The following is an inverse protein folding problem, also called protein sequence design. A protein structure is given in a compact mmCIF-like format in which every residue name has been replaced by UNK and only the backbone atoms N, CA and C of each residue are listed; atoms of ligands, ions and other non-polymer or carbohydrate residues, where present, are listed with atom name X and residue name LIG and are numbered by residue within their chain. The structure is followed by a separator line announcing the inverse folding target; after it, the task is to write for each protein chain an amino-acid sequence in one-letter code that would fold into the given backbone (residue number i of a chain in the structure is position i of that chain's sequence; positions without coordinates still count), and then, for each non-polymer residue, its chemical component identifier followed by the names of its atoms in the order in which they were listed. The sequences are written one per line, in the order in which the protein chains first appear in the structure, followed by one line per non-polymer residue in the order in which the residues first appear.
data_IF_074974935751
#
_entry.id   IF_074974935751
#
_cell.length_a   1.000
_cell.length_b   1.000
_cell.length_c   1.000
_cell.angle_alpha   90.00
_cell.angle_beta   90.00
_cell.angle_gamma   90.00
#
_symmetry.space_group_name_H-M   'P 1'
#
loop_
_entity.id
_entity.type
_entity.pdbx_description
1 polymer ?
2 non-polymer ?
3 non-polymer ?
4 water ?
#
# COMPACT_ATOMS: atom_id res chain seq x y z
N UNK A 1 -1.59 7.71 15.74
CA UNK A 1 -2.79 7.26 14.95
C UNK A 1 -4.01 7.11 15.82
N UNK A 2 -5.13 7.68 15.40
CA UNK A 2 -6.43 7.57 16.09
C UNK A 2 -7.36 6.64 15.28
N UNK A 3 -8.17 5.85 15.98
CA UNK A 3 -9.14 4.95 15.35
C UNK A 3 -10.54 5.34 15.79
N UNK A 4 -11.50 5.20 14.89
CA UNK A 4 -12.90 5.53 15.11
C UNK A 4 -13.75 4.43 14.49
N UNK A 5 -14.63 3.84 15.26
CA UNK A 5 -15.54 2.84 14.76
C UNK A 5 -16.57 3.48 13.90
N UNK A 6 -16.79 2.92 12.70
CA UNK A 6 -17.82 3.42 11.80
C UNK A 6 -19.19 2.76 12.12
N UNK A 7 -20.24 3.21 11.41
CA UNK A 7 -21.60 2.75 11.72
C UNK A 7 -21.79 1.34 11.24
N UNK A 8 -20.97 0.86 10.32
CA UNK A 8 -21.00 -0.53 9.84
C UNK A 8 -20.10 -1.33 10.75
N UNK A 9 -20.68 -2.35 11.40
CA UNK A 9 -19.98 -3.12 12.40
C UNK A 9 -18.66 -3.63 11.89
N UNK A 10 -17.60 -3.32 12.63
CA UNK A 10 -16.28 -3.79 12.30
C UNK A 10 -15.48 -2.90 11.38
N UNK A 11 -16.13 -1.98 10.67
CA UNK A 11 -15.40 -1.05 9.82
C UNK A 11 -14.80 0.01 10.71
N UNK A 12 -13.60 0.45 10.37
CA UNK A 12 -12.83 1.34 11.22
C UNK A 12 -12.16 2.40 10.36
N UNK A 13 -12.23 3.65 10.82
CA UNK A 13 -11.52 4.79 10.22
C UNK A 13 -10.27 5.10 11.03
N UNK A 14 -9.13 5.08 10.40
CA UNK A 14 -7.86 5.43 11.03
C UNK A 14 -7.37 6.77 10.53
N UNK A 15 -6.93 7.64 11.45
CA UNK A 15 -6.41 8.94 11.14
C UNK A 15 -4.94 9.00 11.52
N UNK A 16 -4.02 8.89 10.55
CA UNK A 16 -2.59 9.04 10.86
C UNK A 16 -2.23 10.52 11.05
N UNK A 17 -1.23 10.80 11.85
CA UNK A 17 -0.71 12.15 11.90
C UNK A 17 0.17 12.46 10.67
N UNK A 18 0.05 13.70 10.22
CA UNK A 18 0.82 14.21 9.09
C UNK A 18 2.05 14.86 9.64
N UNK A 19 3.20 14.33 9.24
CA UNK A 19 4.50 14.88 9.62
C UNK A 19 5.02 15.69 8.42
N UNK A 20 5.59 16.86 8.62
CA UNK A 20 6.08 17.71 7.55
C UNK A 20 7.45 18.23 7.91
N UNK A 21 8.27 18.36 6.89
CA UNK A 21 9.58 19.01 7.00
C UNK A 21 9.88 19.65 5.65
N UNK A 22 11.12 20.12 5.49
CA UNK A 22 11.49 20.80 4.27
C UNK A 22 11.46 19.92 3.02
N UNK A 23 11.55 18.62 3.22
CA UNK A 23 11.52 17.69 2.12
C UNK A 23 10.12 17.37 1.63
N UNK A 24 9.10 17.51 2.48
CA UNK A 24 7.81 17.05 2.13
C UNK A 24 6.97 16.66 3.31
N UNK A 25 6.23 15.57 3.14
CA UNK A 25 5.18 15.12 4.08
C UNK A 25 5.30 13.61 4.23
N UNK A 26 4.82 13.10 5.35
CA UNK A 26 4.84 11.69 5.66
C UNK A 26 3.61 11.32 6.45
N UNK A 27 2.91 10.28 6.02
CA UNK A 27 1.94 9.61 6.84
C UNK A 27 2.22 8.13 6.82
N UNK A 28 1.72 7.42 7.84
CA UNK A 28 1.85 5.97 7.95
C UNK A 28 0.42 5.41 7.89
N UNK A 29 -0.11 5.10 6.72
CA UNK A 29 -1.57 4.84 6.65
C UNK A 29 -2.05 3.61 7.41
N UNK A 30 -1.22 2.57 7.43
CA UNK A 30 -1.48 1.30 8.16
C UNK A 30 -0.40 1.16 9.24
N UNK A 31 -0.78 0.95 10.49
CA UNK A 31 0.14 0.78 11.60
C UNK A 31 -0.37 -0.38 12.46
N UNK A 32 0.42 -1.42 12.61
CA UNK A 32 -0.03 -2.62 13.26
C UNK A 32 -0.50 -2.35 14.69
N UNK A 33 0.21 -1.54 15.48
CA UNK A 33 -0.20 -1.40 16.87
C UNK A 33 -1.59 -0.78 17.00
N UNK A 34 -1.85 0.29 16.26
CA UNK A 34 -3.16 0.90 16.26
C UNK A 34 -4.22 -0.06 15.73
N UNK A 35 -3.88 -0.78 14.66
CA UNK A 35 -4.81 -1.73 14.08
C UNK A 35 -5.20 -2.83 15.02
N UNK A 36 -4.20 -3.45 15.65
CA UNK A 36 -4.48 -4.52 16.61
C UNK A 36 -5.34 -4.03 17.77
N UNK A 37 -5.09 -2.82 18.27
CA UNK A 37 -5.90 -2.25 19.36
C UNK A 37 -7.36 -2.10 18.94
N UNK A 38 -7.58 -1.62 17.71
CA UNK A 38 -8.92 -1.36 17.27
C UNK A 38 -9.70 -2.58 16.77
N UNK A 39 -8.99 -3.47 16.10
CA UNK A 39 -9.61 -4.63 15.46
C UNK A 39 -9.53 -5.91 16.29
N UNK A 40 -8.48 -6.05 17.10
CA UNK A 40 -8.25 -7.22 17.94
C UNK A 40 -7.22 -8.20 17.47
N UNK A 41 -6.69 -8.00 16.26
CA UNK A 41 -5.64 -8.81 15.70
C UNK A 41 -5.02 -8.02 14.53
N UNK A 42 -3.94 -8.53 14.00
CA UNK A 42 -3.24 -7.84 12.93
C UNK A 42 -3.97 -7.96 11.60
N UNK A 43 -3.52 -7.14 10.64
CA UNK A 43 -4.07 -7.17 9.30
C UNK A 43 -3.91 -8.53 8.68
N UNK A 44 -4.85 -8.88 7.81
CA UNK A 44 -4.73 -10.01 6.95
C UNK A 44 -3.39 -10.02 6.23
N UNK A 45 -2.96 -11.21 5.89
CA UNK A 45 -1.88 -11.39 4.92
C UNK A 45 -2.33 -10.72 3.60
N UNK A 46 -1.47 -9.93 3.03
CA UNK A 46 -1.77 -9.19 1.82
C UNK A 46 -1.51 -10.04 0.59
N UNK A 47 -2.58 -10.32 -0.17
CA UNK A 47 -2.53 -11.12 -1.37
C UNK A 47 -2.26 -10.27 -2.59
N UNK A 48 -2.69 -9.01 -2.56
CA UNK A 48 -2.71 -8.14 -3.74
C UNK A 48 -2.84 -6.72 -3.27
N UNK A 49 -2.24 -5.77 -3.99
CA UNK A 49 -2.56 -4.37 -3.81
C UNK A 49 -3.15 -3.77 -5.07
N UNK A 50 -3.83 -2.66 -4.91
CA UNK A 50 -4.44 -1.90 -5.98
C UNK A 50 -4.04 -0.45 -5.90
N UNK A 51 -3.77 0.13 -7.06
CA UNK A 51 -3.62 1.56 -7.28
C UNK A 51 -4.66 1.93 -8.36
N UNK A 52 -5.73 2.60 -7.95
CA UNK A 52 -6.80 2.97 -8.87
C UNK A 52 -6.80 4.47 -9.00
N UNK A 53 -6.81 4.99 -10.22
CA UNK A 53 -6.93 6.43 -10.43
C UNK A 53 -8.25 6.71 -11.17
N UNK A 54 -8.91 7.76 -10.73
CA UNK A 54 -10.24 8.11 -11.23
C UNK A 54 -10.37 9.59 -11.55
N UNK A 55 -11.13 9.86 -12.60
CA UNK A 55 -11.59 11.20 -12.94
C UNK A 55 -12.63 11.73 -11.94
N UNK A 56 -12.78 13.04 -11.84
CA UNK A 56 -13.80 13.64 -10.99
C UNK A 56 -15.17 13.16 -11.46
N UNK A 57 -15.96 12.80 -10.50
CA UNK A 57 -17.30 12.32 -10.78
C UNK A 57 -17.46 10.86 -11.05
N UNK A 58 -16.35 10.14 -11.13
CA UNK A 58 -16.45 8.70 -11.18
C UNK A 58 -17.04 8.16 -9.88
N UNK A 59 -17.96 7.21 -10.03
CA UNK A 59 -18.50 6.46 -8.93
C UNK A 59 -18.22 5.01 -9.19
N UNK A 60 -17.47 4.37 -8.30
CA UNK A 60 -17.20 2.97 -8.40
C UNK A 60 -17.94 2.28 -7.29
N UNK A 61 -18.67 1.24 -7.62
CA UNK A 61 -19.34 0.43 -6.62
C UNK A 61 -20.82 0.30 -6.92
N UNK A 62 -21.59 -0.35 -6.05
CA UNK A 62 -21.10 -0.96 -4.83
C UNK A 62 -20.51 -2.30 -5.19
N UNK A 63 -19.30 -2.57 -4.70
CA UNK A 63 -18.58 -3.82 -5.00
C UNK A 63 -18.43 -4.69 -3.77
N UNK A 64 -18.61 -5.99 -3.97
CA UNK A 64 -18.35 -6.96 -2.93
C UNK A 64 -17.87 -8.24 -3.55
N UNK A 65 -17.26 -9.11 -2.74
CA UNK A 65 -16.79 -10.40 -3.18
C UNK A 65 -17.77 -11.46 -2.66
N UNK A 66 -18.08 -12.43 -3.51
CA UNK A 66 -18.82 -13.60 -3.08
C UNK A 66 -18.11 -14.21 -1.87
N UNK A 67 -18.91 -14.53 -0.86
CA UNK A 67 -18.43 -14.93 0.43
C UNK A 67 -19.13 -16.23 0.89
N UNK A 68 -18.38 -17.30 1.12
CA UNK A 68 -16.95 -17.45 0.86
C UNK A 68 -16.63 -17.36 -0.63
N UNK A 69 -15.40 -17.03 -1.00
CA UNK A 69 -14.25 -16.85 -0.14
C UNK A 69 -14.14 -15.52 0.63
N UNK A 70 -14.73 -14.46 0.08
CA UNK A 70 -14.72 -13.13 0.67
C UNK A 70 -13.38 -12.45 0.56
N UNK A 71 -13.42 -11.16 0.79
CA UNK A 71 -12.23 -10.31 0.78
C UNK A 71 -12.39 -9.23 1.85
N UNK A 72 -11.35 -9.03 2.64
CA UNK A 72 -11.21 -7.85 3.51
C UNK A 72 -10.25 -6.88 2.82
N UNK A 73 -10.37 -5.58 3.11
CA UNK A 73 -9.61 -4.58 2.42
C UNK A 73 -9.17 -3.50 3.42
N UNK A 74 -8.11 -2.79 3.06
CA UNK A 74 -7.63 -1.61 3.78
C UNK A 74 -7.29 -0.57 2.75
N UNK A 75 -7.97 0.57 2.81
CA UNK A 75 -7.91 1.55 1.74
C UNK A 75 -7.63 2.96 2.24
N UNK A 76 -6.88 3.72 1.47
CA UNK A 76 -6.74 5.16 1.69
C UNK A 76 -6.56 5.89 0.35
N UNK A 77 -6.76 7.19 0.36
CA UNK A 77 -6.67 8.02 -0.79
C UNK A 77 -5.27 8.67 -0.87
N UNK A 78 -4.46 8.19 -1.81
CA UNK A 78 -3.06 8.64 -1.97
C UNK A 78 -2.88 9.90 -2.80
N UNK A 79 -3.95 10.38 -3.44
CA UNK A 79 -3.89 11.59 -4.26
C UNK A 79 -5.31 12.03 -4.51
N UNK A 80 -5.58 13.32 -4.54
CA UNK A 80 -6.92 13.78 -4.80
C UNK A 80 -7.82 13.71 -3.58
N UNK A 81 -9.09 13.45 -3.83
CA UNK A 81 -10.10 13.54 -2.79
C UNK A 81 -11.23 12.59 -3.14
N UNK A 82 -11.64 11.77 -2.17
CA UNK A 82 -12.72 10.82 -2.39
C UNK A 82 -13.69 10.84 -1.25
N UNK A 83 -14.94 10.50 -1.54
CA UNK A 83 -15.89 10.11 -0.54
C UNK A 83 -15.96 8.59 -0.54
N UNK A 84 -15.42 7.98 0.49
CA UNK A 84 -15.36 6.55 0.61
C UNK A 84 -16.60 6.04 1.36
N UNK A 85 -17.25 4.96 0.89
CA UNK A 85 -18.49 4.51 1.43
C UNK A 85 -18.43 3.03 1.73
N UNK A 86 -18.78 2.66 2.95
CA UNK A 86 -18.92 1.30 3.35
C UNK A 86 -20.38 1.00 3.58
N UNK A 87 -20.85 -0.11 3.04
CA UNK A 87 -22.25 -0.52 3.05
C UNK A 87 -22.34 -1.90 3.69
N UNK A 88 -23.13 -2.05 4.73
CA UNK A 88 -23.27 -3.37 5.35
C UNK A 88 -24.31 -4.21 4.63
N UNK A 89 -23.82 -5.12 3.83
CA UNK A 89 -24.65 -6.01 3.05
C UNK A 89 -24.64 -7.43 3.62
N UNK A 90 -24.15 -7.61 4.84
CA UNK A 90 -24.03 -8.94 5.42
C UNK A 90 -25.34 -9.35 6.14
N UNK A 91 -26.06 -10.29 5.53
CA UNK A 91 -27.34 -10.72 6.07
C UNK A 91 -27.12 -11.26 7.48
N UNK A 92 -27.91 -10.77 8.42
CA UNK A 92 -27.73 -11.11 9.84
C UNK A 92 -26.87 -10.16 10.63
N UNK A 93 -26.28 -9.17 10.01
CA UNK A 93 -25.45 -8.22 10.74
C UNK A 93 -26.32 -7.32 11.62
N UNK A 94 -25.82 -6.92 12.79
CA UNK A 94 -26.55 -5.94 13.59
C UNK A 94 -26.67 -4.59 12.96
N UNK A 95 -25.90 -4.32 11.92
CA UNK A 95 -25.94 -3.05 11.22
C UNK A 95 -26.28 -3.21 9.75
N UNK A 96 -26.91 -4.32 9.43
CA UNK A 96 -27.36 -4.58 8.06
C UNK A 96 -28.11 -3.43 7.46
N UNK A 97 -27.77 -3.09 6.22
CA UNK A 97 -28.44 -2.07 5.46
C UNK A 97 -27.96 -0.66 5.67
N UNK A 98 -27.14 -0.44 6.69
CA UNK A 98 -26.57 0.88 6.98
C UNK A 98 -25.33 1.08 6.12
N UNK A 99 -24.99 2.34 5.95
CA UNK A 99 -23.72 2.74 5.36
C UNK A 99 -23.08 3.83 6.17
N UNK A 100 -21.81 4.08 5.91
CA UNK A 100 -21.10 5.19 6.50
C UNK A 100 -20.15 5.70 5.44
N UNK A 101 -19.72 6.92 5.60
CA UNK A 101 -18.86 7.59 4.64
C UNK A 101 -17.70 8.24 5.35
N UNK A 102 -16.59 8.23 4.66
CA UNK A 102 -15.38 8.87 5.14
C UNK A 102 -14.84 9.75 4.01
N UNK A 103 -14.65 11.04 4.30
CA UNK A 103 -14.03 11.93 3.36
C UNK A 103 -12.54 11.74 3.44
N UNK A 104 -11.94 11.38 2.31
CA UNK A 104 -10.54 11.08 2.20
C UNK A 104 -9.89 12.17 1.36
N UNK A 105 -9.08 12.98 2.01
CA UNK A 105 -8.43 14.09 1.35
C UNK A 105 -6.97 14.12 1.72
N UNK A 106 -6.24 15.08 1.15
CA UNK A 106 -4.80 15.16 1.39
C UNK A 106 -4.44 15.96 2.60
N UNK A 107 -5.37 16.73 3.13
CA UNK A 107 -5.03 17.57 4.27
C UNK A 107 -5.14 16.84 5.57
N UNK A 108 -6.21 16.05 5.73
CA UNK A 108 -6.40 15.22 6.94
C UNK A 108 -6.72 13.79 6.51
N UNK A 109 -5.71 13.11 6.01
CA UNK A 109 -5.86 11.77 5.47
C UNK A 109 -6.49 10.80 6.47
N UNK A 110 -7.29 9.89 5.93
CA UNK A 110 -7.95 8.82 6.68
C UNK A 110 -7.88 7.55 5.89
N UNK A 111 -7.68 6.45 6.55
CA UNK A 111 -7.71 5.11 5.96
C UNK A 111 -8.90 4.38 6.54
N UNK A 112 -9.42 3.39 5.80
CA UNK A 112 -10.54 2.60 6.27
C UNK A 112 -10.26 1.12 6.13
N UNK A 113 -10.57 0.39 7.17
CA UNK A 113 -10.65 -1.07 7.15
C UNK A 113 -12.06 -1.52 6.86
N UNK A 114 -12.20 -2.35 5.81
CA UNK A 114 -13.42 -2.95 5.34
C UNK A 114 -13.43 -4.43 5.66
N UNK A 115 -14.28 -4.87 6.59
CA UNK A 115 -14.38 -6.27 6.91
C UNK A 115 -14.77 -7.14 5.77
N UNK A 116 -14.50 -8.44 5.92
CA UNK A 116 -15.06 -9.42 5.00
C UNK A 116 -16.56 -9.24 4.91
N UNK A 117 -17.04 -9.32 3.69
CA UNK A 117 -18.45 -9.34 3.45
C UNK A 117 -19.17 -8.03 3.20
N UNK A 118 -18.51 -6.92 3.43
CA UNK A 118 -19.16 -5.63 3.28
C UNK A 118 -19.03 -5.16 1.84
N UNK A 119 -19.86 -4.19 1.45
CA UNK A 119 -19.76 -3.55 0.17
C UNK A 119 -19.01 -2.24 0.27
N UNK A 120 -18.43 -1.85 -0.84
CA UNK A 120 -17.57 -0.65 -0.93
C UNK A 120 -17.97 0.14 -2.16
N UNK A 121 -18.03 1.46 -2.00
CA UNK A 121 -18.20 2.36 -3.11
C UNK A 121 -17.40 3.62 -2.79
N UNK A 122 -17.10 4.38 -3.82
CA UNK A 122 -16.55 5.71 -3.62
C UNK A 122 -16.86 6.59 -4.81
N UNK A 123 -16.80 7.89 -4.51
CA UNK A 123 -16.89 8.91 -5.52
C UNK A 123 -15.65 9.74 -5.50
N UNK A 124 -15.08 9.94 -6.68
CA UNK A 124 -13.92 10.81 -6.84
C UNK A 124 -14.36 12.26 -6.90
N UNK A 125 -13.83 13.08 -6.01
CA UNK A 125 -14.25 14.49 -5.91
C UNK A 125 -13.31 15.44 -6.66
N UNK A 126 -12.18 14.91 -7.10
CA UNK A 126 -11.20 15.63 -7.88
C UNK A 126 -10.68 14.74 -9.00
N UNK A 127 -10.22 15.29 -10.09
CA UNK A 127 -9.49 14.53 -11.07
C UNK A 127 -8.20 13.93 -10.46
N UNK A 128 -7.74 12.84 -11.04
CA UNK A 128 -6.51 12.20 -10.63
C UNK A 128 -6.55 11.69 -9.19
N UNK A 129 -7.71 11.26 -8.76
CA UNK A 129 -7.87 10.74 -7.40
C UNK A 129 -7.42 9.28 -7.36
N UNK A 130 -6.49 8.98 -6.47
CA UNK A 130 -5.90 7.63 -6.38
C UNK A 130 -6.35 6.99 -5.09
N UNK A 131 -6.96 5.81 -5.23
CA UNK A 131 -7.32 4.96 -4.09
C UNK A 131 -6.32 3.81 -4.06
N UNK A 132 -5.76 3.58 -2.89
CA UNK A 132 -4.72 2.59 -2.71
C UNK A 132 -5.21 1.55 -1.70
N UNK A 133 -5.17 0.29 -2.09
CA UNK A 133 -5.74 -0.79 -1.33
C UNK A 133 -4.72 -1.87 -1.06
N UNK A 134 -4.87 -2.49 0.10
CA UNK A 134 -4.36 -3.83 0.39
C UNK A 134 -5.56 -4.78 0.47
N UNK A 135 -5.45 -5.95 -0.14
CA UNK A 135 -6.54 -6.94 -0.17
C UNK A 135 -6.12 -8.26 0.44
N UNK A 136 -7.06 -8.95 1.05
CA UNK A 136 -6.80 -10.26 1.64
C UNK A 136 -6.81 -11.38 0.63
N UNK A 137 -7.28 -11.12 -0.59
CA UNK A 137 -7.43 -12.13 -1.61
C UNK A 137 -7.30 -11.41 -2.94
N UNK A 138 -6.70 -12.07 -3.92
CA UNK A 138 -6.59 -11.49 -5.23
C UNK A 138 -7.93 -11.46 -5.92
N UNK A 139 -8.12 -10.42 -6.71
CA UNK A 139 -9.36 -10.20 -7.45
C UNK A 139 -9.58 -11.30 -8.44
N UNK A 140 -10.78 -11.90 -8.39
CA UNK A 140 -11.25 -12.93 -9.32
C UNK A 140 -12.57 -12.45 -9.89
N UNK A 141 -12.62 -12.23 -11.19
CA UNK A 141 -13.79 -11.61 -11.81
C UNK A 141 -15.11 -12.30 -11.49
N UNK A 142 -15.11 -13.62 -11.51
CA UNK A 142 -16.35 -14.35 -11.29
C UNK A 142 -16.89 -14.18 -9.89
N UNK A 143 -16.01 -13.80 -8.94
CA UNK A 143 -16.41 -13.61 -7.57
C UNK A 143 -16.72 -12.16 -7.21
N UNK A 144 -16.58 -11.26 -8.17
CA UNK A 144 -16.71 -9.83 -7.93
C UNK A 144 -18.04 -9.33 -8.38
N UNK A 145 -18.92 -9.09 -7.44
CA UNK A 145 -20.27 -8.69 -7.72
C UNK A 145 -20.53 -7.22 -7.41
N UNK A 146 -21.67 -6.76 -7.87
CA UNK A 146 -22.05 -5.36 -7.71
C UNK A 146 -23.49 -5.19 -7.28
N UNK A 147 -23.71 -4.07 -6.59
CA UNK A 147 -25.03 -3.62 -6.20
C UNK A 147 -25.16 -2.16 -6.64
N UNK A 148 -26.40 -1.71 -6.84
CA UNK A 148 -26.67 -0.37 -7.31
C UNK A 148 -26.29 0.70 -6.30
N UNK A 149 -25.36 1.57 -6.71
CA UNK A 149 -24.98 2.67 -5.89
C UNK A 149 -26.01 3.81 -5.89
N UNK A 150 -26.86 3.86 -6.90
CA UNK A 150 -27.85 4.89 -7.07
C UNK A 150 -29.14 4.55 -6.34
N UNK A 151 -29.22 3.36 -5.79
CA UNK A 151 -30.41 2.86 -5.10
C UNK A 151 -31.06 3.93 -4.23
N UNK A 152 -32.31 4.31 -4.51
CA UNK A 152 -32.98 5.33 -3.70
C UNK A 152 -33.12 4.94 -2.24
N UNK A 153 -33.16 3.67 -1.95
CA UNK A 153 -33.27 3.22 -0.56
C UNK A 153 -32.07 3.59 0.26
N UNK A 154 -30.91 3.70 -0.39
CA UNK A 154 -29.68 4.07 0.32
C UNK A 154 -29.36 5.53 0.36
N UNK A 155 -29.71 6.29 -0.66
CA UNK A 155 -29.38 7.70 -0.70
C UNK A 155 -27.92 8.02 -0.58
N UNK A 156 -27.05 7.24 -1.26
CA UNK A 156 -25.64 7.51 -1.17
C UNK A 156 -25.27 8.88 -1.75
N UNK A 157 -24.26 9.53 -1.14
CA UNK A 157 -23.85 10.90 -1.52
C UNK A 157 -22.97 10.91 -2.76
N UNK A 158 -23.52 10.55 -3.91
CA UNK A 158 -22.65 10.26 -5.06
C UNK A 158 -22.79 11.21 -6.24
N UNK A 159 -23.66 12.22 -6.16
CA UNK A 159 -23.75 13.24 -7.23
C UNK A 159 -23.20 14.57 -6.72
N UNK A 160 -22.17 15.06 -7.39
CA UNK A 160 -21.36 16.17 -6.91
C UNK A 160 -21.35 17.31 -7.92
N UNK A 161 -22.21 17.25 -8.94
CA UNK A 161 -22.41 18.39 -9.86
C UNK A 161 -22.02 18.16 -11.30
N UNK A 162 -21.51 16.97 -11.61
CA UNK A 162 -21.21 16.54 -12.97
C UNK A 162 -21.94 15.24 -13.20
N UNK A 163 -22.21 14.90 -14.45
CA UNK A 163 -22.86 13.60 -14.72
C UNK A 163 -21.93 12.48 -14.22
N UNK A 164 -22.43 11.61 -13.36
CA UNK A 164 -21.56 10.55 -12.84
C UNK A 164 -21.00 9.70 -13.95
N UNK A 165 -19.74 9.27 -13.74
CA UNK A 165 -19.04 8.45 -14.70
C UNK A 165 -19.00 7.05 -14.06
N UNK A 166 -19.71 6.11 -14.69
CA UNK A 166 -20.02 4.84 -14.08
C UNK A 166 -19.78 3.76 -15.11
N UNK A 167 -19.19 2.64 -14.71
CA UNK A 167 -19.05 1.50 -15.64
C UNK A 167 -20.40 0.90 -15.99
N UNK A 168 -20.44 0.22 -17.13
CA UNK A 168 -21.68 -0.49 -17.48
C UNK A 168 -22.08 -1.51 -16.42
N UNK A 169 -21.12 -2.23 -15.86
CA UNK A 169 -21.49 -3.24 -14.86
C UNK A 169 -22.08 -2.60 -13.62
N UNK A 170 -21.53 -1.45 -13.21
CA UNK A 170 -22.14 -0.76 -12.10
C UNK A 170 -23.50 -0.16 -12.39
N UNK A 171 -23.67 0.31 -13.60
CA UNK A 171 -24.92 0.97 -13.97
C UNK A 171 -26.11 0.00 -13.90
N UNK A 172 -25.90 -1.26 -14.26
CA UNK A 172 -26.97 -2.24 -14.35
C UNK A 172 -27.04 -3.13 -13.09
N UNK A 173 -26.25 -2.81 -12.09
CA UNK A 173 -26.31 -3.59 -10.86
C UNK A 173 -27.69 -3.53 -10.18
N UNK A 174 -28.08 -4.66 -9.59
CA UNK A 174 -29.33 -4.73 -8.84
C UNK A 174 -29.16 -4.11 -7.46
N UNK A 175 -30.27 -3.76 -6.84
CA UNK A 175 -30.23 -3.20 -5.52
C UNK A 175 -29.88 -4.25 -4.47
N UNK A 176 -29.45 -3.72 -3.35
CA UNK A 176 -29.20 -4.50 -2.14
C UNK A 176 -30.43 -5.37 -1.81
N UNK A 177 -31.61 -4.78 -1.78
CA UNK A 177 -32.82 -5.55 -1.40
C UNK A 177 -33.12 -6.64 -2.43
N UNK A 178 -32.96 -6.33 -3.71
CA UNK A 178 -33.10 -7.37 -4.70
C UNK A 178 -32.09 -8.47 -4.60
N UNK A 179 -30.81 -8.12 -4.39
CA UNK A 179 -29.79 -9.12 -4.16
C UNK A 179 -30.07 -10.01 -2.92
N UNK A 180 -30.63 -9.45 -1.86
CA UNK A 180 -31.02 -10.25 -0.72
C UNK A 180 -32.09 -11.25 -1.14
N UNK A 181 -33.09 -10.83 -1.88
CA UNK A 181 -34.17 -11.75 -2.27
C UNK A 181 -33.64 -12.85 -3.15
N UNK A 182 -32.67 -12.54 -4.02
CA UNK A 182 -32.04 -13.49 -4.88
C UNK A 182 -31.04 -14.39 -4.21
N UNK A 183 -30.67 -14.15 -2.94
CA UNK A 183 -29.75 -15.02 -2.25
C UNK A 183 -28.28 -14.76 -2.55
N UNK A 184 -27.98 -13.54 -2.99
CA UNK A 184 -26.66 -13.22 -3.49
C UNK A 184 -25.75 -12.50 -2.48
N UNK A 185 -26.24 -12.24 -1.27
CA UNK A 185 -25.46 -11.43 -0.31
C UNK A 185 -24.67 -12.31 0.64
N UNK A 186 -23.52 -11.80 1.11
CA UNK A 186 -22.78 -12.49 2.16
C UNK A 186 -23.61 -12.67 3.42
N UNK A 187 -23.36 -13.75 4.14
CA UNK A 187 -23.95 -13.97 5.48
C UNK A 187 -23.00 -13.41 6.51
N UNK A 188 -23.54 -12.74 7.51
CA UNK A 188 -22.73 -12.19 8.57
C UNK A 188 -21.91 -13.20 9.37
N UNK A 189 -22.57 -14.27 9.80
CA UNK A 189 -21.84 -15.27 10.57
C UNK A 189 -20.66 -15.87 9.78
N UNK A 190 -20.90 -16.21 8.52
CA UNK A 190 -19.87 -16.76 7.68
C UNK A 190 -18.76 -15.76 7.47
N UNK A 191 -19.14 -14.51 7.20
CA UNK A 191 -18.17 -13.45 6.99
C UNK A 191 -17.28 -13.28 8.20
N UNK A 192 -17.88 -13.27 9.40
CA UNK A 192 -17.13 -13.11 10.62
C UNK A 192 -16.17 -14.27 10.88
N UNK A 193 -16.57 -15.48 10.51
CA UNK A 193 -15.72 -16.65 10.67
C UNK A 193 -14.50 -16.50 9.78
N UNK A 194 -14.71 -16.10 8.54
CA UNK A 194 -13.59 -15.87 7.61
C UNK A 194 -12.68 -14.80 8.18
N UNK A 195 -13.28 -13.71 8.61
CA UNK A 195 -12.53 -12.59 9.13
C UNK A 195 -11.66 -13.00 10.31
N UNK A 196 -12.21 -13.81 11.21
CA UNK A 196 -11.43 -14.24 12.36
C UNK A 196 -10.24 -15.08 11.95
N UNK A 197 -10.41 -15.94 10.96
CA UNK A 197 -9.29 -16.74 10.44
C UNK A 197 -8.22 -15.83 9.81
N UNK A 198 -8.62 -14.81 9.10
CA UNK A 198 -7.65 -13.93 8.41
C UNK A 198 -6.81 -13.15 9.36
N UNK A 199 -7.41 -12.73 10.46
CA UNK A 199 -6.80 -11.63 11.27
C UNK A 199 -6.46 -12.17 12.60
N UNK A 200 -6.27 -13.48 12.65
CA UNK A 200 -5.92 -14.18 13.88
C UNK A 200 -4.51 -13.75 14.30
N UNK A 201 -4.28 -13.65 15.61
CA UNK A 201 -2.96 -13.30 16.17
C UNK A 201 -1.90 -14.42 16.02
N UNK A 202 -2.24 -15.68 16.32
CA UNK A 202 -1.27 -16.80 16.26
C UNK A 202 -0.03 -16.59 15.40
N UNK B 1 1.89 -9.02 -15.24
CA UNK B 1 3.05 -8.53 -14.45
C UNK B 1 4.32 -9.22 -14.88
N UNK B 2 5.37 -8.42 -15.10
CA UNK B 2 6.67 -8.94 -15.40
C UNK B 2 7.61 -8.66 -14.21
N UNK B 3 8.52 -9.56 -13.98
CA UNK B 3 9.51 -9.49 -12.91
C UNK B 3 10.89 -9.55 -13.54
N UNK B 4 11.81 -8.78 -12.99
CA UNK B 4 13.20 -8.69 -13.46
C UNK B 4 14.09 -8.62 -12.24
N UNK B 5 15.02 -9.57 -12.14
CA UNK B 5 15.98 -9.56 -11.02
C UNK B 5 16.95 -8.42 -11.20
N UNK B 6 17.13 -7.67 -10.13
CA UNK B 6 18.10 -6.61 -10.08
C UNK B 6 19.47 -7.14 -9.80
N UNK B 7 20.44 -6.26 -9.93
CA UNK B 7 21.83 -6.68 -9.83
C UNK B 7 22.19 -6.95 -8.38
N UNK B 8 21.51 -6.31 -7.41
CA UNK B 8 21.66 -6.60 -5.99
C UNK B 8 20.88 -7.89 -5.70
N UNK B 9 21.58 -8.87 -5.15
CA UNK B 9 21.04 -10.21 -5.02
C UNK B 9 19.72 -10.19 -4.25
N UNK B 10 18.70 -10.77 -4.87
CA UNK B 10 17.39 -10.88 -4.27
C UNK B 10 16.45 -9.72 -4.48
N UNK B 11 16.93 -8.57 -4.88
CA UNK B 11 16.08 -7.42 -5.17
C UNK B 11 15.39 -7.66 -6.52
N UNK B 12 14.14 -7.25 -6.64
CA UNK B 12 13.33 -7.59 -7.81
C UNK B 12 12.55 -6.36 -8.26
N UNK B 13 12.53 -6.08 -9.54
CA UNK B 13 11.68 -5.05 -10.13
C UNK B 13 10.47 -5.73 -10.75
N UNK B 14 9.29 -5.26 -10.39
CA UNK B 14 8.03 -5.74 -10.94
C UNK B 14 7.40 -4.66 -11.79
N UNK B 15 6.94 -5.02 -12.98
CA UNK B 15 6.27 -4.10 -13.88
C UNK B 15 4.83 -4.56 -14.06
N UNK B 16 3.88 -3.95 -13.38
CA UNK B 16 2.48 -4.32 -13.59
C UNK B 16 1.99 -3.79 -14.94
N UNK B 17 1.00 -4.48 -15.49
CA UNK B 17 0.27 -3.93 -16.64
C UNK B 17 -0.64 -2.80 -16.15
N UNK B 18 -0.81 -1.76 -16.97
CA UNK B 18 -1.72 -0.68 -16.67
C UNK B 18 -2.99 -0.90 -17.44
N UNK B 19 -4.10 -0.98 -16.73
CA UNK B 19 -5.41 -1.07 -17.33
C UNK B 19 -6.12 0.24 -17.36
N UNK B 20 -6.69 0.59 -18.47
CA UNK B 20 -7.29 1.91 -18.64
C UNK B 20 -8.73 1.75 -19.11
N UNK B 21 -9.59 2.65 -18.67
CA UNK B 21 -10.97 2.72 -19.18
C UNK B 21 -11.42 4.16 -19.05
N UNK B 22 -12.70 4.41 -19.30
CA UNK B 22 -13.20 5.75 -19.29
C UNK B 22 -13.22 6.42 -17.91
N UNK B 23 -13.09 5.65 -16.85
CA UNK B 23 -13.04 6.17 -15.51
C UNK B 23 -11.65 6.54 -15.06
N UNK B 24 -10.63 5.91 -15.64
CA UNK B 24 -9.25 6.11 -15.19
C UNK B 24 -8.39 4.94 -15.45
N UNK B 25 -7.56 4.61 -14.48
CA UNK B 25 -6.59 3.56 -14.69
C UNK B 25 -6.49 2.71 -13.45
N UNK B 26 -5.87 1.57 -13.63
CA UNK B 26 -5.67 0.60 -12.57
C UNK B 26 -4.37 -0.09 -12.78
N UNK B 27 -3.60 -0.16 -11.70
CA UNK B 27 -2.46 -1.13 -11.62
C UNK B 27 -2.59 -1.92 -10.35
N UNK B 28 -1.93 -3.07 -10.31
CA UNK B 28 -1.90 -3.92 -9.15
C UNK B 28 -0.41 -4.02 -8.78
N UNK B 29 0.09 -3.12 -7.93
CA UNK B 29 1.55 -3.02 -7.76
C UNK B 29 2.17 -4.24 -7.15
N UNK B 30 1.49 -4.91 -6.23
CA UNK B 30 1.92 -6.18 -5.65
C UNK B 30 0.93 -7.25 -6.02
N UNK B 31 1.42 -8.37 -6.51
CA UNK B 31 0.58 -9.50 -6.88
C UNK B 31 1.24 -10.76 -6.39
N UNK B 32 0.50 -11.54 -5.60
CA UNK B 32 1.11 -12.72 -4.96
C UNK B 32 1.71 -13.71 -5.96
N UNK B 33 1.03 -14.06 -7.07
CA UNK B 33 1.58 -15.07 -7.96
C UNK B 33 2.85 -14.64 -8.59
N UNK B 34 2.92 -13.42 -9.11
CA UNK B 34 4.14 -12.93 -9.71
C UNK B 34 5.25 -12.82 -8.69
N UNK B 35 4.90 -12.41 -7.49
CA UNK B 35 5.89 -12.30 -6.44
C UNK B 35 6.48 -13.67 -6.08
N UNK B 36 5.61 -14.66 -5.82
CA UNK B 36 6.11 -15.98 -5.50
C UNK B 36 6.97 -16.52 -6.63
N UNK B 37 6.54 -16.33 -7.87
CA UNK B 37 7.35 -16.81 -9.01
C UNK B 37 8.77 -16.27 -8.95
N UNK B 38 8.93 -14.98 -8.62
CA UNK B 38 10.25 -14.34 -8.65
C UNK B 38 11.06 -14.54 -7.40
N UNK B 39 10.40 -14.57 -6.25
CA UNK B 39 11.08 -14.58 -4.97
C UNK B 39 11.18 -15.97 -4.34
N UNK B 40 10.19 -16.83 -4.62
CA UNK B 40 10.10 -18.18 -4.06
C UNK B 40 9.27 -18.37 -2.81
N UNK B 41 8.57 -17.33 -2.39
CA UNK B 41 7.62 -17.38 -1.28
C UNK B 41 6.87 -16.07 -1.34
N UNK B 42 5.79 -15.97 -0.56
CA UNK B 42 4.95 -14.78 -0.57
C UNK B 42 5.59 -13.62 0.17
N UNK B 43 4.99 -12.46 0.01
CA UNK B 43 5.42 -11.27 0.71
C UNK B 43 5.40 -11.57 2.21
N UNK B 44 6.25 -10.88 2.92
CA UNK B 44 6.13 -10.75 4.35
C UNK B 44 4.73 -10.31 4.77
N UNK B 45 4.32 -10.68 5.98
CA UNK B 45 3.20 -10.06 6.62
C UNK B 45 3.51 -8.59 6.76
N UNK B 46 2.51 -7.74 6.49
CA UNK B 46 2.71 -6.30 6.48
C UNK B 46 2.46 -5.72 7.85
N UNK B 47 3.49 -5.13 8.43
CA UNK B 47 3.44 -4.50 9.76
C UNK B 47 3.07 -3.04 9.71
N UNK B 48 3.38 -2.37 8.59
CA UNK B 48 3.22 -0.94 8.51
C UNK B 48 3.30 -0.56 7.06
N UNK B 49 2.63 0.51 6.69
CA UNK B 49 2.84 1.16 5.42
C UNK B 49 3.32 2.60 5.61
N UNK B 50 3.90 3.13 4.54
CA UNK B 50 4.42 4.49 4.48
C UNK B 50 3.89 5.16 3.22
N UNK B 51 3.50 6.41 3.35
CA UNK B 51 3.21 7.32 2.24
C UNK B 51 4.09 8.55 2.45
N UNK B 52 5.11 8.71 1.62
CA UNK B 52 6.08 9.81 1.70
C UNK B 52 5.92 10.68 0.47
N UNK B 53 5.76 11.99 0.64
CA UNK B 53 5.72 12.91 -0.47
C UNK B 53 6.97 13.80 -0.40
N UNK B 54 7.59 13.97 -1.55
CA UNK B 54 8.83 14.74 -1.64
C UNK B 54 8.79 15.78 -2.74
N UNK B 55 9.51 16.86 -2.45
CA UNK B 55 9.79 17.90 -3.43
C UNK B 55 10.86 17.46 -4.40
N UNK B 56 10.91 18.08 -5.57
CA UNK B 56 11.95 17.79 -6.55
C UNK B 56 13.34 18.07 -5.97
N UNK B 57 14.22 17.11 -6.15
CA UNK B 57 15.59 17.19 -5.70
C UNK B 57 15.84 16.66 -4.29
N UNK B 58 14.79 16.28 -3.59
CA UNK B 58 14.95 15.59 -2.32
C UNK B 58 15.66 14.28 -2.58
N UNK B 59 16.63 13.97 -1.71
CA UNK B 59 17.29 12.68 -1.67
C UNK B 59 17.07 12.11 -0.28
N UNK B 60 16.48 10.94 -0.19
CA UNK B 60 16.31 10.22 1.04
C UNK B 60 17.12 8.96 1.04
N UNK B 61 17.80 8.71 2.13
CA UNK B 61 18.61 7.52 2.28
C UNK B 61 20.06 7.87 2.61
N UNK B 62 20.93 6.86 2.69
CA UNK B 62 20.61 5.47 2.53
C UNK B 62 20.09 4.92 3.86
N UNK B 63 18.94 4.27 3.85
CA UNK B 63 18.27 3.75 5.06
C UNK B 63 18.33 2.26 5.13
N UNK B 64 18.65 1.76 6.29
CA UNK B 64 18.58 0.37 6.58
C UNK B 64 18.20 0.13 8.03
N UNK B 65 17.80 -1.08 8.35
CA UNK B 65 17.39 -1.46 9.72
C UNK B 65 18.51 -2.34 10.27
N UNK B 66 18.86 -2.15 11.54
CA UNK B 66 19.76 -3.06 12.27
C UNK B 66 19.20 -4.46 12.11
N UNK B 67 20.09 -5.38 11.78
CA UNK B 67 19.74 -6.73 11.39
C UNK B 67 20.54 -7.73 12.22
N UNK B 68 19.93 -8.57 13.05
CA UNK B 68 18.49 -8.60 13.34
C UNK B 68 18.07 -7.33 14.09
N UNK B 69 16.78 -7.00 14.06
CA UNK B 69 15.70 -7.79 13.46
C UNK B 69 15.58 -7.68 11.95
N UNK B 70 16.01 -6.57 11.38
CA UNK B 70 15.92 -6.34 9.94
C UNK B 70 14.53 -5.98 9.49
N UNK B 71 14.47 -5.45 8.28
CA UNK B 71 13.23 -5.11 7.59
C UNK B 71 13.36 -5.41 6.12
N UNK B 72 12.34 -6.08 5.57
CA UNK B 72 12.13 -6.18 4.13
C UNK B 72 11.05 -5.22 3.73
N UNK B 73 11.11 -4.75 2.48
CA UNK B 73 10.23 -3.69 2.03
C UNK B 73 9.77 -3.91 0.59
N UNK B 74 8.64 -3.31 0.27
CA UNK B 74 8.12 -3.36 -1.10
C UNK B 74 7.63 -1.95 -1.38
N UNK B 75 8.16 -1.34 -2.41
CA UNK B 75 7.96 0.09 -2.68
C UNK B 75 7.56 0.38 -4.12
N UNK B 76 6.68 1.36 -4.31
CA UNK B 76 6.46 1.87 -5.67
C UNK B 76 6.14 3.34 -5.60
N UNK B 77 6.18 4.02 -6.73
CA UNK B 77 5.96 5.44 -6.78
C UNK B 77 4.53 5.70 -7.22
N UNK B 78 3.71 6.24 -6.33
CA UNK B 78 2.26 6.39 -6.57
C UNK B 78 1.91 7.73 -7.20
N UNK B 79 2.89 8.64 -7.29
CA UNK B 79 2.67 9.95 -7.88
C UNK B 79 4.03 10.52 -8.20
N UNK B 80 4.15 11.24 -9.29
CA UNK B 80 5.41 11.88 -9.62
C UNK B 80 6.40 10.91 -10.21
N UNK B 81 7.68 11.14 -9.93
CA UNK B 81 8.75 10.39 -10.57
C UNK B 81 9.93 10.32 -9.66
N UNK B 82 10.50 9.12 -9.51
CA UNK B 82 11.66 8.93 -8.63
C UNK B 82 12.67 8.02 -9.31
N UNK B 83 13.93 8.21 -8.94
CA UNK B 83 14.96 7.21 -9.20
C UNK B 83 15.20 6.45 -7.90
N UNK B 84 14.71 5.23 -7.86
CA UNK B 84 14.80 4.36 -6.69
C UNK B 84 16.12 3.62 -6.75
N UNK B 85 16.76 3.44 -5.59
CA UNK B 85 18.08 2.88 -5.51
C UNK B 85 18.16 1.83 -4.42
N UNK B 86 18.66 0.65 -4.79
CA UNK B 86 18.94 -0.40 -3.81
C UNK B 86 20.46 -0.55 -3.72
N UNK B 87 20.95 -0.61 -2.49
CA UNK B 87 22.40 -0.73 -2.27
C UNK B 87 22.62 -1.94 -1.42
N UNK B 88 23.51 -2.82 -1.86
CA UNK B 88 23.76 -4.04 -1.12
C UNK B 88 24.84 -3.81 -0.07
N UNK B 89 24.39 -3.67 1.17
CA UNK B 89 25.22 -3.45 2.30
C UNK B 89 25.37 -4.69 3.20
N UNK B 90 25.01 -5.86 2.68
CA UNK B 90 25.09 -7.08 3.43
C UNK B 90 26.45 -7.72 3.29
N UNK B 91 27.19 -7.67 4.38
CA UNK B 91 28.54 -8.17 4.38
C UNK B 91 28.52 -9.66 4.06
N UNK B 92 29.33 -10.09 3.08
CA UNK B 92 29.35 -11.48 2.63
C UNK B 92 28.52 -11.73 1.38
N UNK B 93 27.69 -10.76 0.98
CA UNK B 93 26.85 -10.94 -0.19
C UNK B 93 27.69 -11.07 -1.44
N UNK B 94 27.23 -11.86 -2.41
CA UNK B 94 27.95 -11.90 -3.68
C UNK B 94 27.93 -10.58 -4.43
N UNK B 95 27.03 -9.69 -4.03
CA UNK B 95 26.92 -8.36 -4.64
C UNK B 95 27.16 -7.25 -3.66
N UNK B 96 27.85 -7.56 -2.57
CA UNK B 96 28.18 -6.52 -1.60
C UNK B 96 28.82 -5.29 -2.26
N UNK B 97 28.35 -4.13 -1.85
CA UNK B 97 28.86 -2.85 -2.30
C UNK B 97 28.30 -2.32 -3.60
N UNK B 98 27.55 -3.17 -4.27
CA UNK B 98 26.93 -2.79 -5.52
C UNK B 98 25.59 -2.11 -5.28
N UNK B 99 25.17 -1.35 -6.27
CA UNK B 99 23.82 -0.77 -6.28
C UNK B 99 23.16 -0.99 -7.61
N UNK B 100 21.85 -0.83 -7.61
CA UNK B 100 21.08 -0.80 -8.84
C UNK B 100 19.97 0.22 -8.67
N UNK B 101 19.41 0.65 -9.76
CA UNK B 101 18.46 1.76 -9.76
C UNK B 101 17.30 1.44 -10.70
N UNK B 102 16.15 1.94 -10.34
CA UNK B 102 14.91 1.77 -11.11
C UNK B 102 14.22 3.10 -11.21
N UNK B 103 13.98 3.56 -12.43
CA UNK B 103 13.20 4.72 -12.71
C UNK B 103 11.72 4.40 -12.50
N UNK B 104 11.07 5.13 -11.60
CA UNK B 104 9.68 4.93 -11.22
C UNK B 104 8.89 6.15 -11.66
N UNK B 105 8.02 5.94 -12.62
CA UNK B 105 7.16 7.01 -13.08
C UNK B 105 5.75 6.53 -13.28
N UNK B 106 4.90 7.42 -13.76
CA UNK B 106 3.49 7.07 -13.84
C UNK B 106 3.11 6.46 -15.19
N UNK B 107 3.94 6.60 -16.20
CA UNK B 107 3.62 5.99 -17.51
C UNK B 107 3.92 4.52 -17.58
N UNK B 108 5.03 4.12 -16.94
CA UNK B 108 5.45 2.73 -16.91
C UNK B 108 5.81 2.37 -15.48
N UNK B 109 4.80 2.25 -14.64
CA UNK B 109 5.04 2.00 -13.21
C UNK B 109 5.84 0.75 -12.95
N UNK B 110 6.73 0.84 -11.97
CA UNK B 110 7.51 -0.30 -11.51
C UNK B 110 7.53 -0.28 -9.98
N UNK B 111 7.51 -1.47 -9.42
CA UNK B 111 7.65 -1.64 -7.98
C UNK B 111 8.95 -2.40 -7.71
N UNK B 112 9.50 -2.23 -6.51
CA UNK B 112 10.71 -2.92 -6.15
C UNK B 112 10.55 -3.63 -4.81
N UNK B 113 11.02 -4.87 -4.76
CA UNK B 113 11.20 -5.64 -3.54
C UNK B 113 12.63 -5.49 -3.06
N UNK B 114 12.76 -5.08 -1.79
CA UNK B 114 14.02 -4.85 -1.12
C UNK B 114 14.22 -5.90 -0.05
N UNK B 115 15.15 -6.84 -0.25
CA UNK B 115 15.41 -7.87 0.76
C UNK B 115 15.77 -7.33 2.15
N UNK B 116 15.66 -8.19 3.15
CA UNK B 116 16.23 -7.91 4.42
C UNK B 116 17.69 -7.55 4.28
N UNK B 117 18.11 -6.49 4.99
CA UNK B 117 19.51 -6.17 5.11
C UNK B 117 20.09 -5.26 4.05
N UNK B 118 19.31 -4.88 3.04
CA UNK B 118 19.81 -3.96 2.04
C UNK B 118 19.54 -2.52 2.43
N UNK B 119 20.22 -1.59 1.74
CA UNK B 119 19.96 -0.17 1.91
C UNK B 119 19.08 0.36 0.78
N UNK B 120 18.33 1.40 1.11
CA UNK B 120 17.42 2.04 0.21
C UNK B 120 17.69 3.52 0.16
N UNK B 121 17.65 4.09 -1.04
CA UNK B 121 17.68 5.54 -1.24
C UNK B 121 16.80 5.87 -2.44
N UNK B 122 16.41 7.15 -2.57
CA UNK B 122 15.80 7.62 -3.81
C UNK B 122 15.98 9.08 -3.94
N UNK B 123 15.86 9.55 -5.18
CA UNK B 123 15.78 10.97 -5.45
C UNK B 123 14.46 11.26 -6.13
N UNK B 124 13.79 12.30 -5.68
CA UNK B 124 12.55 12.77 -6.29
C UNK B 124 12.86 13.61 -7.52
N UNK B 125 12.36 13.22 -8.69
CA UNK B 125 12.65 13.92 -9.95
C UNK B 125 11.62 15.01 -10.28
N UNK B 126 10.51 15.01 -9.55
CA UNK B 126 9.40 15.97 -9.69
C UNK B 126 8.89 16.35 -8.34
N UNK B 127 8.30 17.52 -8.20
CA UNK B 127 7.54 17.84 -7.01
C UNK B 127 6.37 16.85 -6.86
N UNK B 128 5.89 16.71 -5.64
CA UNK B 128 4.73 15.91 -5.30
C UNK B 128 4.94 14.45 -5.65
N UNK B 129 6.16 13.95 -5.46
CA UNK B 129 6.50 12.58 -5.70
C UNK B 129 6.20 11.77 -4.46
N UNK B 130 5.33 10.78 -4.64
CA UNK B 130 4.89 9.92 -3.55
C UNK B 130 5.51 8.55 -3.67
N UNK B 131 6.19 8.12 -2.61
CA UNK B 131 6.71 6.76 -2.49
C UNK B 131 5.85 6.03 -1.45
N UNK B 132 5.37 4.87 -1.86
CA UNK B 132 4.44 4.10 -1.07
C UNK B 132 5.10 2.74 -0.74
N UNK B 133 5.13 2.40 0.54
CA UNK B 133 5.86 1.22 1.03
C UNK B 133 4.96 0.33 1.86
N UNK B 134 5.26 -0.97 1.77
CA UNK B 134 4.89 -1.95 2.75
C UNK B 134 6.14 -2.42 3.44
N UNK B 135 6.10 -2.55 4.75
CA UNK B 135 7.24 -2.98 5.57
C UNK B 135 6.94 -4.24 6.35
N UNK B 136 7.97 -5.05 6.57
CA UNK B 136 7.86 -6.28 7.32
C UNK B 136 7.85 -6.09 8.83
N UNK B 137 8.24 -4.90 9.27
CA UNK B 137 8.22 -4.58 10.72
C UNK B 137 8.04 -3.10 10.86
N UNK B 138 7.35 -2.71 11.91
CA UNK B 138 7.15 -1.28 12.14
C UNK B 138 8.48 -0.58 12.36
N UNK B 139 8.56 0.62 11.84
CA UNK B 139 9.76 1.46 11.97
C UNK B 139 9.94 1.80 13.43
N UNK B 140 11.14 1.48 13.94
CA UNK B 140 11.55 1.76 15.30
C UNK B 140 12.80 2.64 15.21
N UNK B 141 12.74 3.85 15.73
CA UNK B 141 13.83 4.78 15.57
C UNK B 141 15.17 4.22 15.98
N UNK B 142 15.21 3.52 17.09
CA UNK B 142 16.48 3.07 17.59
C UNK B 142 17.13 1.99 16.71
N UNK B 143 16.34 1.34 15.84
CA UNK B 143 16.81 0.33 14.89
C UNK B 143 17.07 0.85 13.47
N UNK B 144 16.81 2.14 13.24
CA UNK B 144 16.88 2.70 11.91
C UNK B 144 18.19 3.46 11.78
N UNK B 145 19.04 2.98 10.88
CA UNK B 145 20.33 3.55 10.64
C UNK B 145 20.43 4.14 9.25
N UNK B 146 21.48 4.92 9.03
CA UNK B 146 21.69 5.61 7.76
C UNK B 146 23.14 5.52 7.35
N UNK B 147 23.34 5.53 6.05
CA UNK B 147 24.63 5.67 5.39
C UNK B 147 24.59 6.84 4.42
N UNK B 148 25.75 7.40 4.15
CA UNK B 148 25.81 8.55 3.26
C UNK B 148 25.42 8.21 1.82
N UNK B 149 24.35 8.82 1.33
CA UNK B 149 23.97 8.71 -0.04
C UNK B 149 24.82 9.55 -0.99
N UNK B 150 25.45 10.58 -0.47
CA UNK B 150 26.19 11.50 -1.33
C UNK B 150 27.64 11.08 -1.46
N UNK B 151 28.04 10.01 -0.76
CA UNK B 151 29.40 9.40 -0.77
C UNK B 151 29.85 9.37 -2.22
N UNK B 152 30.82 10.22 -2.61
CA UNK B 152 31.34 10.15 -3.98
C UNK B 152 31.88 8.77 -4.37
N UNK B 153 32.31 7.93 -3.43
CA UNK B 153 32.64 6.52 -3.70
C UNK B 153 31.58 5.73 -4.40
N UNK B 154 30.33 5.89 -3.92
CA UNK B 154 29.19 5.16 -4.44
C UNK B 154 28.74 5.68 -5.78
N UNK B 155 28.80 6.98 -5.97
CA UNK B 155 28.34 7.60 -7.20
C UNK B 155 26.87 7.36 -7.52
N UNK B 156 26.02 7.42 -6.49
CA UNK B 156 24.61 7.22 -6.75
C UNK B 156 24.02 8.28 -7.68
N UNK B 157 22.98 7.94 -8.43
CA UNK B 157 22.37 8.88 -9.39
C UNK B 157 21.38 9.83 -8.76
N UNK B 158 21.91 10.72 -7.95
CA UNK B 158 21.07 11.57 -7.09
C UNK B 158 21.22 13.07 -7.37
N UNK B 159 21.98 13.40 -8.41
CA UNK B 159 22.20 14.78 -8.87
C UNK B 159 21.35 15.08 -10.11
N UNK B 160 20.45 16.04 -9.98
CA UNK B 160 19.52 16.37 -11.06
C UNK B 160 19.56 17.86 -11.40
N UNK B 161 20.59 18.55 -10.93
CA UNK B 161 20.84 19.92 -11.36
C UNK B 161 20.41 20.96 -10.37
N UNK B 162 20.04 20.51 -9.18
CA UNK B 162 19.71 21.42 -8.08
C UNK B 162 20.55 20.98 -6.89
N UNK B 163 20.62 21.80 -5.84
CA UNK B 163 21.29 21.38 -4.62
C UNK B 163 20.37 20.32 -4.01
N UNK B 164 20.87 19.14 -3.71
CA UNK B 164 20.00 18.16 -3.05
C UNK B 164 19.33 18.66 -1.74
N UNK B 165 18.08 18.28 -1.47
CA UNK B 165 17.38 18.59 -0.25
C UNK B 165 17.45 17.31 0.60
N UNK B 166 18.17 17.38 1.72
CA UNK B 166 18.55 16.21 2.50
C UNK B 166 18.29 16.52 3.94
N UNK B 167 17.80 15.56 4.69
CA UNK B 167 17.61 15.76 6.11
C UNK B 167 18.90 15.83 6.90
N UNK B 168 18.83 16.27 8.15
CA UNK B 168 19.99 16.25 9.06
C UNK B 168 20.56 14.86 9.20
N UNK B 169 19.69 13.92 9.47
CA UNK B 169 20.10 12.56 9.77
C UNK B 169 20.85 11.95 8.54
N UNK B 170 20.35 12.24 7.36
CA UNK B 170 20.97 11.72 6.15
C UNK B 170 22.26 12.47 5.84
N UNK B 171 22.32 13.77 6.06
CA UNK B 171 23.48 14.56 5.77
C UNK B 171 24.69 14.09 6.59
N UNK B 172 24.49 13.72 7.84
CA UNK B 172 25.59 13.39 8.75
C UNK B 172 25.93 11.92 8.79
N UNK B 173 25.21 11.13 8.02
CA UNK B 173 25.40 9.71 8.02
C UNK B 173 26.81 9.34 7.65
N UNK B 174 27.31 8.29 8.31
CA UNK B 174 28.60 7.73 7.99
C UNK B 174 28.59 6.99 6.67
N UNK B 175 29.74 6.75 6.10
CA UNK B 175 29.79 6.00 4.85
C UNK B 175 29.62 4.51 5.08
N UNK B 176 29.27 3.83 3.99
CA UNK B 176 29.24 2.39 3.94
C UNK B 176 30.51 1.79 4.52
N UNK B 177 31.69 2.26 4.08
CA UNK B 177 32.94 1.66 4.55
C UNK B 177 33.18 1.89 6.02
N UNK B 178 32.80 3.06 6.53
CA UNK B 178 32.92 3.32 7.94
C UNK B 178 31.99 2.49 8.76
N UNK B 179 30.75 2.30 8.30
CA UNK B 179 29.81 1.46 9.00
C UNK B 179 30.33 0.03 9.01
N UNK B 180 30.89 -0.42 7.89
CA UNK B 180 31.42 -1.77 7.85
C UNK B 180 32.49 -1.96 8.92
N UNK B 181 33.39 -1.00 8.98
CA UNK B 181 34.52 -1.12 9.90
C UNK B 181 34.04 -1.19 11.33
N UNK B 182 32.98 -0.44 11.64
CA UNK B 182 32.39 -0.38 12.98
C UNK B 182 31.51 -1.57 13.35
N UNK B 183 31.29 -2.49 12.41
CA UNK B 183 30.46 -3.64 12.64
C UNK B 183 28.97 -3.37 12.59
N UNK B 184 28.56 -2.28 11.95
CA UNK B 184 27.17 -1.88 11.94
C UNK B 184 26.36 -2.39 10.76
N UNK B 185 26.97 -3.02 9.77
CA UNK B 185 26.23 -3.45 8.59
C UNK B 185 25.63 -4.83 8.81
N UNK B 186 24.49 -5.12 8.18
CA UNK B 186 23.94 -6.46 8.20
C UNK B 186 24.87 -7.48 7.63
N UNK B 187 24.77 -8.71 8.14
CA UNK B 187 25.47 -9.87 7.58
C UNK B 187 24.56 -10.52 6.55
N UNK B 188 25.09 -10.96 5.43
CA UNK B 188 24.30 -11.56 4.37
C UNK B 188 23.63 -12.85 4.84
N UNK B 189 24.35 -13.76 5.49
CA UNK B 189 23.76 -15.01 5.88
C UNK B 189 22.61 -14.77 6.85
N UNK B 190 22.86 -13.95 7.86
CA UNK B 190 21.87 -13.64 8.84
C UNK B 190 20.62 -12.99 8.18
N UNK B 191 20.86 -12.07 7.26
CA UNK B 191 19.80 -11.37 6.55
C UNK B 191 18.97 -12.38 5.77
N UNK B 192 19.61 -13.31 5.08
CA UNK B 192 18.85 -14.28 4.28
C UNK B 192 18.05 -15.23 5.18
N UNK B 193 18.59 -15.59 6.34
CA UNK B 193 17.88 -16.45 7.28
C UNK B 193 16.59 -15.76 7.72
N UNK B 194 16.69 -14.49 8.10
CA UNK B 194 15.53 -13.75 8.54
C UNK B 194 14.53 -13.65 7.39
N UNK B 195 15.04 -13.30 6.22
CA UNK B 195 14.20 -13.13 5.06
C UNK B 195 13.42 -14.41 4.75
N UNK B 196 14.05 -15.58 4.84
CA UNK B 196 13.38 -16.83 4.55
C UNK B 196 12.31 -17.13 5.56
N UNK B 197 12.46 -16.68 6.81
CA UNK B 197 11.39 -16.83 7.78
C UNK B 197 10.25 -15.87 7.48
N UNK B 198 10.58 -14.65 7.10
CA UNK B 198 9.53 -13.65 6.86
C UNK B 198 8.64 -14.02 5.68
N UNK B 199 9.24 -14.62 4.67
CA UNK B 199 8.60 -14.89 3.40
C UNK B 199 8.37 -16.38 3.21
N UNK B 200 8.30 -17.10 4.31
CA UNK B 200 7.99 -18.53 4.28
C UNK B 200 6.57 -18.77 3.83
N UNK B 201 6.38 -19.87 3.16
CA UNK B 201 5.07 -20.31 2.75
C UNK B 201 4.33 -20.81 3.97
N UNK B 202 3.17 -20.24 4.27
CA UNK B 202 2.40 -20.71 5.42
C UNK B 202 1.79 -22.10 5.22
N UNK B 203 1.63 -22.80 6.27
#
# INVERSE_FOLDING_TARGET
MQARKLAVDGAIEFTPRVFADDRGLLILPYQEEAFVEAHGGPLFRVAQTIHSMSKRGVVRGIHYTVTPPGTAKYVYCARGKAMDIVIDIRVGSPTFGQWDSVLMDQQDPRAVYLPVGVGHAFVALEDDTVMSYMLSRSYVTQDELALSALDPALGLPIDIGVEPIVSDRDRVAITLAEAQRQGLLPDYTTSQEIERRLTAVPVST
MQARKLAVDGAIEFTPRVFADDRGLLILPYQEEAFVEAHGGPLFRVAQTIHSMSKRGVVRGIHYTVTPPGTAKYVYCARGKAMDIVIDIRVGSPTFGQWDSVLMDQQDPRAVYLPVGVGHAFVALEDDTVMSYMLSRSYVTQDELALSALDPALGLPIDIGVEPIVSDRDRVAITLAEAQRQGLLPDYTTSQEIERRLTAVPVST
#
